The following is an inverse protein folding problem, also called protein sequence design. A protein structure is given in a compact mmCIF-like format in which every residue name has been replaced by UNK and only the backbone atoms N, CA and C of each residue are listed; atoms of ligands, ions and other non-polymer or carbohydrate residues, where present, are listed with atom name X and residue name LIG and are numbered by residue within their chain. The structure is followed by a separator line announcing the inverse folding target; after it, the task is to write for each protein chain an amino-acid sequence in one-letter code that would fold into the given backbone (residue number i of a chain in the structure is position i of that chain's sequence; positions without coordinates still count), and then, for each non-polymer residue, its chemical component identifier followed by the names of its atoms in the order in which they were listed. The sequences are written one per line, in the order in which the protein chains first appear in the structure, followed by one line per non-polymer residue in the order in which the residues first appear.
data_IF_400236452236
#
_entry.id   IF_400236452236
#
_cell.length_a   1.000
_cell.length_b   1.000
_cell.length_c   1.000
_cell.angle_alpha   90.00
_cell.angle_beta   90.00
_cell.angle_gamma   90.00
#
_symmetry.space_group_name_H-M   'P 1'
#
loop_
_entity.id
_entity.type
_entity.pdbx_description
1 polymer ?
#
# COMPACT_ATOMS: atom_id res chain seq x y z
N UNK A 1 5.28 -31.55 -17.39
CA UNK A 1 6.11 -30.88 -18.34
C UNK A 1 5.93 -29.70 -19.05
N UNK A 2 6.80 -28.61 -18.76
CA UNK A 2 7.02 -27.41 -19.28
C UNK A 2 7.10 -27.35 -20.89
N UNK A 3 6.13 -26.77 -21.13
CA UNK A 3 6.31 -26.96 -23.14
C UNK A 3 6.70 -24.98 -23.39
N UNK A 4 7.46 -24.74 -24.24
CA UNK A 4 8.00 -23.57 -25.28
C UNK A 4 7.83 -23.76 -26.65
N UNK A 5 7.73 -22.81 -27.17
CA UNK A 5 7.49 -22.43 -28.58
C UNK A 5 8.51 -22.58 -29.39
N UNK A 6 9.52 -22.45 -28.51
CA UNK A 6 10.87 -23.24 -29.15
C UNK A 6 11.66 -24.77 -28.68
N UNK A 7 10.71 -25.19 -28.24
CA UNK A 7 10.54 -27.16 -27.36
C UNK A 7 10.84 -26.81 -26.09
N UNK A 8 11.05 -27.97 -25.37
CA UNK A 8 11.40 -28.22 -23.93
C UNK A 8 12.75 -27.16 -23.25
N UNK A 9 11.81 -26.62 -22.22
CA UNK A 9 12.92 -26.29 -21.37
C UNK A 9 13.26 -26.48 -19.93
N UNK A 10 13.69 -26.96 -19.38
CA UNK A 10 14.43 -27.28 -17.90
C UNK A 10 14.19 -25.79 -17.07
N UNK A 11 13.24 -25.95 -15.81
CA UNK A 11 13.13 -25.75 -14.87
C UNK A 11 11.86 -25.18 -14.49
N UNK A 12 11.82 -23.47 -13.82
CA UNK A 12 10.55 -22.40 -13.50
C UNK A 12 10.64 -21.81 -14.86
N UNK A 13 9.78 -21.62 -15.41
CA UNK A 13 9.61 -20.16 -16.61
C UNK A 13 9.09 -19.09 -16.33
N UNK A 14 8.80 -18.94 -14.86
CA UNK A 14 8.87 -17.90 -13.56
C UNK A 14 10.36 -17.20 -13.55
N UNK A 15 11.16 -17.92 -13.69
CA UNK A 15 12.55 -17.35 -13.58
C UNK A 15 13.29 -17.70 -14.52
N UNK A 16 13.33 -16.24 -14.54
CA UNK A 16 14.49 -15.64 -15.76
C UNK A 16 16.01 -15.88 -15.76
N UNK A 17 17.03 -15.99 -16.46
CA UNK A 17 18.47 -16.24 -16.12
C UNK A 17 18.72 -15.10 -15.35
N UNK A 18 19.76 -15.43 -14.43
CA UNK A 18 20.37 -14.30 -13.78
C UNK A 18 21.36 -13.55 -14.84
N UNK A 19 21.19 -12.03 -14.97
CA UNK A 19 22.16 -10.97 -15.18
C UNK A 19 23.52 -11.30 -15.07
N UNK A 20 24.69 -11.46 -15.18
CA UNK A 20 26.40 -11.04 -15.08
C UNK A 20 26.18 -9.86 -14.07
N UNK A 21 26.91 -10.31 -12.97
CA UNK A 21 27.41 -8.67 -12.26
C UNK A 21 26.00 -8.82 -11.05
N UNK A 22 25.10 -8.96 -11.23
CA UNK A 22 23.92 -9.07 -10.37
C UNK A 22 24.32 -8.34 -8.73
N UNK A 23 23.64 -7.84 -8.29
CA UNK A 23 23.83 -7.44 -6.80
C UNK A 23 23.25 -8.15 -5.77
N UNK A 24 23.73 -9.25 -5.13
CA UNK A 24 23.16 -10.11 -4.05
C UNK A 24 22.95 -9.42 -2.35
N UNK A 25 20.99 -9.99 -2.35
CA UNK A 25 20.73 -9.49 -0.73
C UNK A 25 22.22 -9.57 0.25
N UNK A 26 22.78 -8.36 1.09
CA UNK A 26 23.94 -8.30 1.90
C UNK A 26 25.18 -7.86 1.27
N UNK A 27 25.34 -7.86 0.30
CA UNK A 27 26.08 -7.28 -0.73
C UNK A 27 26.49 -5.88 -0.15
N UNK A 28 27.92 -5.13 -0.41
CA UNK A 28 28.40 -3.79 -0.09
C UNK A 28 27.28 -2.76 -0.54
N UNK A 29 26.31 -1.81 -0.14
CA UNK A 29 26.12 -0.51 -0.57
C UNK A 29 26.62 -0.24 -1.25
N UNK A 30 26.53 0.38 -2.56
CA UNK A 30 27.08 0.74 -3.78
C UNK A 30 27.23 2.05 -4.14
N UNK A 31 28.08 2.44 -4.25
CA UNK A 31 28.31 4.23 -4.43
C UNK A 31 27.49 4.83 -5.21
N UNK A 32 27.29 3.99 -6.62
CA UNK A 32 26.51 4.70 -7.64
C UNK A 32 25.34 3.79 -8.12
N UNK A 33 24.10 4.64 -8.55
CA UNK A 33 23.07 3.85 -8.80
C UNK A 33 22.41 4.74 -10.41
N UNK A 34 21.51 3.78 -11.36
CA UNK A 34 21.16 4.21 -11.64
C UNK A 34 19.45 4.95 -11.43
N UNK A 35 19.08 4.07 -10.99
CA UNK A 35 17.95 4.46 -10.06
C UNK A 35 18.02 4.15 -8.42
N UNK A 36 17.66 5.03 -7.86
CA UNK A 36 17.17 4.68 -6.01
C UNK A 36 15.70 4.73 -5.56
N UNK A 37 15.39 3.88 -5.09
CA UNK A 37 13.63 3.72 -4.77
C UNK A 37 14.06 3.88 -3.13
N UNK A 38 13.20 5.02 -2.68
CA UNK A 38 12.94 5.17 -1.23
C UNK A 38 11.54 4.54 -0.80
N UNK A 39 11.97 3.21 0.18
CA UNK A 39 10.54 2.65 0.41
C UNK A 39 10.53 1.64 -0.63
N UNK A 40 9.94 0.32 0.11
CA UNK A 40 9.39 -1.11 -0.22
C UNK A 40 8.23 -1.12 -0.18
N UNK A 41 7.34 0.02 0.03
CA UNK A 41 5.98 0.25 0.09
C UNK A 41 5.04 -0.64 -1.13
N UNK A 42 4.11 -0.53 -1.79
CA UNK A 42 3.26 -0.76 -2.81
C UNK A 42 3.70 -0.46 -3.84
N UNK A 43 3.80 1.48 -3.91
CA UNK A 43 4.48 2.16 -4.94
C UNK A 43 5.77 1.59 -5.30
N UNK A 44 6.65 1.75 -4.26
CA UNK A 44 8.10 1.28 -4.65
C UNK A 44 8.10 -0.01 -5.01
N UNK A 45 7.45 -1.10 -4.40
CA UNK A 45 7.69 -2.35 -5.18
C UNK A 45 7.52 -2.68 -6.58
N UNK A 46 6.40 -2.17 -6.66
CA UNK A 46 5.91 -1.73 -8.08
C UNK A 46 6.38 -1.27 -9.21
N UNK A 47 7.45 -0.46 -8.96
CA UNK A 47 8.85 -0.02 -9.64
C UNK A 47 9.18 -0.92 -9.91
N UNK A 48 9.97 -1.32 -8.52
CA UNK A 48 11.22 -2.07 -8.39
C UNK A 48 10.90 -3.61 -9.36
N UNK A 49 9.60 -3.76 -8.98
CA UNK A 49 9.40 -5.27 -9.88
C UNK A 49 9.60 -5.01 -11.76
N UNK A 50 9.32 -3.48 -12.37
CA UNK A 50 9.37 -3.41 -13.25
C UNK A 50 10.62 -3.15 -13.79
N UNK A 51 11.75 -2.27 -12.70
CA UNK A 51 13.30 -2.30 -13.40
C UNK A 51 13.65 -2.96 -12.95
N UNK A 52 13.52 -4.13 -12.24
CA UNK A 52 14.02 -5.99 -12.19
C UNK A 52 14.16 -6.79 -13.29
N UNK A 53 13.33 -6.29 -14.09
CA UNK A 53 13.45 -7.10 -15.43
C UNK A 53 14.19 -6.54 -16.82
N UNK A 54 14.86 -4.95 -15.85
CA UNK A 54 15.76 -4.18 -17.07
C UNK A 54 17.12 -4.56 -16.46
N UNK A 55 18.14 -5.20 -16.93
CA UNK A 55 19.83 -5.12 -16.28
C UNK A 55 20.64 -4.30 -16.23
N UNK A 56 20.35 -3.34 -17.20
CA UNK A 56 20.97 -2.29 -17.70
C UNK A 56 20.82 -1.16 -17.20
N UNK A 57 19.66 -1.07 -16.54
CA UNK A 57 19.44 0.12 -14.97
C UNK A 57 19.70 -0.30 -13.82
N UNK A 58 20.76 -0.09 -13.30
CA UNK A 58 21.86 -0.34 -11.72
C UNK A 58 19.92 0.20 -10.97
N UNK A 59 19.39 -0.75 -10.70
CA UNK A 59 18.52 -0.10 -9.23
C UNK A 59 18.35 -0.56 -8.17
N UNK A 60 18.23 0.01 -7.07
CA UNK A 60 18.69 -0.18 -5.50
C UNK A 60 17.27 0.37 -5.11
N UNK A 61 17.02 -0.40 -3.92
CA UNK A 61 15.54 -0.10 -3.33
C UNK A 61 16.10 0.02 -1.63
N UNK A 62 15.79 0.90 -0.68
CA UNK A 62 16.28 1.38 0.71
C UNK A 62 14.66 0.86 1.46
N UNK A 63 14.57 0.38 2.47
CA UNK A 63 13.40 0.48 3.32
C UNK A 63 13.74 0.37 4.84
N UNK A 64 13.47 1.35 5.26
CA UNK A 64 13.72 1.52 7.03
C UNK A 64 13.46 0.27 8.03
N UNK A 65 12.46 -0.33 7.44
CA UNK A 65 12.19 -1.96 8.50
C UNK A 65 13.83 -3.05 8.31
N UNK A 66 13.17 -3.64 8.85
CA UNK A 66 14.59 -4.54 9.30
C UNK A 66 14.21 -5.90 8.18
N UNK A 67 13.02 -5.89 7.47
CA UNK A 67 12.57 -6.88 6.64
C UNK A 67 11.46 -6.36 6.03
N UNK A 68 10.59 -7.45 5.43
CA UNK A 68 9.29 -7.87 4.68
C UNK A 68 8.55 -7.19 5.12
N UNK A 69 7.46 -7.10 4.94
CA UNK A 69 5.80 -6.19 5.63
C UNK A 69 5.23 -7.84 6.27
N UNK A 70 5.32 -8.11 7.07
CA UNK A 70 4.78 -8.75 7.62
C UNK A 70 3.02 -8.80 7.76
N UNK A 71 2.58 -7.39 8.19
CA UNK A 71 0.99 -7.53 8.04
C UNK A 71 1.17 -5.62 7.22
N UNK A 72 -0.12 -5.92 6.49
CA UNK A 72 -0.74 -5.33 5.41
C UNK A 72 -1.92 -4.30 5.90
N UNK A 73 -2.22 -2.78 5.81
CA UNK A 73 -3.40 -2.13 7.05
C UNK A 73 -3.68 -2.02 5.43
N UNK A 74 -3.65 -2.33 4.26
CA UNK A 74 -4.71 -2.21 3.44
C UNK A 74 -4.98 -3.60 2.82
N UNK A 75 -6.20 -3.62 2.13
CA UNK A 75 -6.32 -4.80 1.38
C UNK A 75 -7.65 -5.04 0.35
N UNK A 76 -8.30 -4.28 -0.23
CA UNK A 76 -9.38 -3.76 -1.03
C UNK A 76 -7.84 -3.57 -2.87
N UNK A 77 -8.54 -4.27 -3.45
CA UNK A 77 -7.18 -4.65 -5.05
C UNK A 77 -8.68 -4.40 -6.02
N UNK A 78 -8.97 -2.47 -6.64
CA UNK A 78 -9.01 -2.77 -7.27
C UNK A 78 -9.18 -3.78 -8.90
N UNK A 79 -10.09 -3.75 -10.20
CA UNK A 79 -10.54 -4.22 -11.12
C UNK A 79 -9.03 -3.55 -11.97
N UNK A 80 -8.28 -2.70 -11.75
CA UNK A 80 -7.48 -1.99 -12.24
C UNK A 80 -6.16 -2.34 -11.92
N UNK A 81 -6.43 -2.50 -10.65
CA UNK A 81 -4.77 -3.13 -10.17
C UNK A 81 -4.16 -4.47 -10.21
N UNK A 82 -5.57 -5.09 -10.79
CA UNK A 82 -5.67 -6.72 -10.82
C UNK A 82 -5.28 -6.71 -12.29
N UNK A 83 -5.62 -5.86 -13.24
CA UNK A 83 -5.12 -5.64 -14.73
C UNK A 83 -3.81 -5.36 -14.51
N UNK A 84 -3.00 -4.64 -14.15
CA UNK A 84 -1.54 -4.55 -13.50
C UNK A 84 -0.92 -5.66 -13.24
N UNK A 85 -1.66 -6.42 -12.15
CA UNK A 85 -0.96 -8.01 -11.81
C UNK A 85 -1.40 -8.53 -13.04
N UNK A 86 -2.02 -8.61 -13.38
CA UNK A 86 -2.00 -9.86 -15.16
C UNK A 86 -0.63 -9.19 -16.00
N UNK A 87 -0.46 -8.08 -16.14
CA UNK A 87 0.87 -7.52 -16.58
C UNK A 87 2.17 -8.07 -16.28
N UNK A 88 2.23 -8.66 -14.64
CA UNK A 88 3.38 -9.08 -13.85
C UNK A 88 3.57 -10.75 -13.93
N UNK A 89 2.28 -10.87 -14.40
CA UNK A 89 1.93 -12.46 -14.16
C UNK A 89 1.24 -13.05 -13.21
N UNK A 90 0.64 -12.79 -12.45
CA UNK A 90 0.42 -12.75 -10.68
C UNK A 90 -1.12 -12.86 -10.40
N UNK A 91 -1.87 -12.06 -11.39
CA UNK A 91 -3.21 -11.50 -11.08
C UNK A 91 -4.14 -13.19 -10.91
N UNK A 92 -3.48 -14.30 -11.44
CA UNK A 92 -4.22 -15.33 -10.95
C UNK A 92 -4.46 -15.76 -9.74
N UNK A 93 -2.46 -15.85 -9.52
CA UNK A 93 -2.11 -16.27 -7.92
C UNK A 93 -3.08 -15.33 -7.00
N UNK A 94 -3.14 -14.30 -7.34
CA UNK A 94 -4.21 -13.28 -6.42
C UNK A 94 -5.81 -13.74 -6.37
N UNK A 95 -6.09 -13.93 -7.29
CA UNK A 95 -7.41 -14.43 -7.13
C UNK A 95 -7.33 -15.57 -7.01
N UNK A 96 -6.94 -16.48 -6.74
CA UNK A 96 -6.94 -17.65 -5.54
C UNK A 96 -6.81 -17.57 -4.23
N UNK A 97 -6.16 -16.23 -4.02
CA UNK A 97 -6.20 -16.73 -2.64
C UNK A 97 -6.85 -15.45 -1.56
N UNK A 98 -6.86 -14.69 -2.66
CA UNK A 98 -8.18 -13.38 -2.48
C UNK A 98 -9.66 -14.18 -1.67
N UNK A 99 -10.66 -13.14 -1.87
CA UNK A 99 -12.12 -13.37 -1.73
C UNK A 99 -12.62 -12.13 -2.64
N UNK A 100 -13.34 -12.46 -3.45
CA UNK A 100 -13.94 -11.90 -4.69
C UNK A 100 -15.62 -11.31 -4.02
N UNK A 101 -15.71 -9.70 -4.48
CA UNK A 101 -16.04 -9.09 -4.15
C UNK A 101 -17.46 -9.44 -5.51
N UNK A 102 -18.13 -9.76 -5.23
CA UNK A 102 -19.18 -9.72 -6.61
C UNK A 102 -19.99 -8.19 -6.48
N UNK A 103 -20.61 -8.34 -5.39
CA UNK A 103 -21.98 -7.79 -4.62
C UNK A 103 -21.32 -7.21 -3.30
N UNK A 104 -22.47 -5.75 -3.23
CA UNK A 104 -21.74 -4.79 -1.90
C UNK A 104 -23.21 -4.88 -1.88
N UNK A 105 -23.41 -4.75 -0.72
CA UNK A 105 -24.88 -4.65 0.69
C UNK A 105 -24.67 -3.21 1.39
N UNK A 106 -26.18 -2.83 1.02
CA UNK A 106 -26.44 -1.02 1.98
C UNK A 106 -27.66 -1.82 3.04
N UNK A 107 -27.27 -1.40 4.36
CA UNK A 107 -27.60 -1.59 5.41
C UNK A 107 -28.05 -0.56 5.97
N UNK A 108 -29.27 0.50 6.53
CA UNK A 108 -29.87 1.42 7.24
C UNK A 108 -31.13 1.37 7.75
N UNK A 109 -31.32 2.47 8.91
CA UNK A 109 -32.30 2.44 9.72
C UNK A 109 -33.71 2.19 8.77
N UNK A 110 -34.10 0.87 9.01
CA UNK A 110 -35.89 1.28 8.62
C UNK A 110 -36.77 1.60 9.27
N UNK A 111 -38.04 1.11 9.54
CA UNK A 111 -39.46 1.66 10.16
C UNK A 111 -39.29 0.91 11.38
N UNK A 112 -39.39 1.28 12.30
CA UNK A 112 -39.09 1.25 13.63
C UNK A 112 -37.42 0.76 14.32
N UNK A 113 -36.11 2.07 13.97
CA UNK A 113 -35.19 2.28 13.96
C UNK A 113 -34.46 0.42 13.96
N UNK A 114 -34.76 -0.50 13.36
CA UNK A 114 -34.27 -1.80 13.01
C UNK A 114 -33.34 -1.61 11.34
N UNK A 115 -32.58 -2.54 11.57
CA UNK A 115 -31.53 -2.35 10.35
C UNK A 115 -32.31 -2.94 9.28
N UNK A 116 -32.51 -2.17 7.94
CA UNK A 116 -33.08 -2.72 6.81
C UNK A 116 -31.57 -3.31 5.72
N UNK A 117 -31.63 -4.43 4.80
CA UNK A 117 -31.24 -4.25 3.72
C UNK A 117 -32.04 -2.85 2.86
N UNK A 118 -31.44 -2.20 2.40
CA UNK A 118 -32.15 -0.72 1.65
C UNK A 118 -31.64 -1.47 0.08
N UNK A 119 -30.08 -1.99 -0.09
CA UNK A 119 -30.28 -2.23 -1.30
C UNK A 119 -28.77 -3.51 -1.50
N UNK A 120 -28.74 -3.61 -2.37
CA UNK A 120 -27.92 -4.80 -2.77
C UNK A 120 -27.60 -4.85 -4.71
N UNK A 121 -25.96 -4.32 -4.72
CA UNK A 121 -25.74 -4.21 -5.81
C UNK A 121 -24.83 -4.76 -6.38
N UNK A 122 -24.36 -5.10 -7.56
CA UNK A 122 -23.20 -5.95 -7.89
C UNK A 122 -21.85 -4.51 -8.23
N UNK A 123 -20.95 -4.69 -7.55
CA UNK A 123 -20.01 -4.24 -6.84
C UNK A 123 -19.03 -3.78 -8.22
N UNK A 124 -18.86 -4.52 -9.46
CA UNK A 124 -18.06 -3.80 -10.49
C UNK A 124 -19.07 -4.23 -11.76
N UNK A 125 -19.34 -3.51 -12.18
CA UNK A 125 -20.38 -3.32 -13.65
C UNK A 125 -19.98 -4.13 -14.60
N UNK A 126 -20.76 -4.83 -15.57
CA UNK A 126 -20.40 -5.46 -16.92
C UNK A 126 -19.93 -4.80 -17.79
N UNK A 127 -18.92 -5.33 -18.50
CA UNK A 127 -17.92 -4.66 -19.96
C UNK A 127 -16.75 -3.68 -19.43
N UNK A 128 -16.79 -3.73 -17.90
CA UNK A 128 -15.74 -2.41 -17.25
C UNK A 128 -14.14 -3.58 -17.02
N UNK A 129 -14.43 -4.40 -17.00
CA UNK A 129 -12.99 -5.37 -16.98
C UNK A 129 -13.10 -6.93 -16.83
N UNK A 130 -12.24 -7.69 -17.46
CA UNK A 130 -12.18 -9.33 -17.08
C UNK A 130 -12.12 -9.38 -15.42
N UNK A 131 -11.31 -8.49 -15.10
CA UNK A 131 -11.15 -8.75 -13.53
C UNK A 131 -12.06 -8.68 -12.30
N UNK A 132 -11.57 -9.35 -11.54
CA UNK A 132 -12.79 -8.88 -10.07
C UNK A 132 -11.71 -8.08 -9.38
N UNK A 133 -13.08 -7.48 -8.77
CA UNK A 133 -12.51 -6.44 -7.17
C UNK A 133 -12.38 -7.58 -6.20
N UNK A 134 -10.88 -7.29 -5.94
CA UNK A 134 -10.54 -8.22 -4.83
C UNK A 134 -10.13 -8.23 -3.55
N UNK A 135 -10.28 -9.00 -2.32
CA UNK A 135 -9.54 -8.37 -0.68
C UNK A 135 -8.78 -9.26 -0.39
N UNK A 136 -7.43 -9.20 -0.27
CA UNK A 136 -6.21 -9.95 0.48
C UNK A 136 -5.55 -8.55 0.58
N UNK A 137 -4.97 -9.56 2.38
CA UNK A 137 -4.23 -8.68 2.73
C UNK A 137 -2.34 -8.27 2.46
N UNK A 138 -2.16 -7.06 1.79
CA UNK A 138 -1.23 -6.43 1.53
C UNK A 138 -0.29 -6.51 1.86
N UNK A 139 0.27 -7.53 2.45
CA UNK A 139 1.25 -8.16 3.13
C UNK A 139 1.59 -9.51 2.00
N UNK A 140 0.85 -9.76 1.32
CA UNK A 140 0.67 -10.88 0.59
C UNK A 140 1.14 -10.43 -0.92
N UNK A 141 0.51 -9.19 -1.16
CA UNK A 141 0.79 -8.60 -2.73
C UNK A 141 2.19 -8.06 -2.61
N UNK A 142 2.27 -7.56 -1.27
CA UNK A 142 3.85 -7.64 -0.93
C UNK A 142 5.01 -8.40 -1.43
N UNK A 143 4.80 -9.90 -0.84
CA UNK A 143 5.75 -11.18 -0.99
C UNK A 143 5.38 -11.44 -3.07
N UNK A 144 4.36 -11.19 -3.15
CA UNK A 144 3.82 -11.45 -4.73
C UNK A 144 4.91 -10.27 -6.00
N UNK A 145 5.65 -9.37 -5.51
CA UNK A 145 6.62 -8.34 -5.94
C UNK A 145 7.97 -8.75 -5.79
N UNK A 146 7.82 -9.21 -4.82
CA UNK A 146 9.25 -10.05 -3.94
C UNK A 146 9.78 -10.59 -5.07
N UNK A 147 8.76 -11.79 -5.24
CA UNK A 147 9.12 -13.22 -5.77
C UNK A 147 9.50 -12.73 -6.97
N UNK A 148 8.62 -11.78 -8.33
CA UNK A 148 8.99 -11.27 -9.13
C UNK A 148 10.31 -10.65 -9.38
N UNK A 149 10.55 -10.39 -8.36
CA UNK A 149 11.69 -9.22 -8.28
C UNK A 149 13.03 -10.08 -8.44
N UNK A 150 12.86 -10.99 -7.24
CA UNK A 150 13.80 -12.32 -6.84
C UNK A 150 14.08 -13.22 -8.05
N UNK A 151 13.30 -13.18 -9.07
CA UNK A 151 12.82 -14.45 -10.13
C UNK A 151 13.19 -13.22 -11.04
N UNK A 152 13.39 -12.45 -11.59
CA UNK A 152 14.05 -11.56 -12.65
C UNK A 152 15.49 -11.13 -12.74
N UNK A 153 16.14 -10.65 -14.04
CA UNK A 153 17.44 -10.90 -14.06
C UNK A 153 18.21 -10.42 -13.32
N UNK A 154 17.65 -9.30 -12.92
CA UNK A 154 18.78 -8.50 -11.38
C UNK A 154 18.78 -9.06 -10.32
N UNK A 155 17.95 -10.00 -10.20
CA UNK A 155 17.83 -10.74 -8.90
C UNK A 155 17.35 -9.75 -7.65
N UNK A 156 17.11 -8.84 -7.91
CA UNK A 156 16.72 -7.20 -6.97
C UNK A 156 16.05 -7.54 -5.84
N UNK A 157 16.52 -7.29 -4.78
CA UNK A 157 15.77 -7.23 -3.09
C UNK A 157 15.84 -5.96 -2.79
N UNK A 158 15.16 -5.50 -1.48
CA UNK A 158 15.64 -4.52 -1.14
C UNK A 158 16.56 -4.25 -0.01
N UNK A 159 17.47 -3.33 0.19
CA UNK A 159 18.20 -3.50 1.94
C UNK A 159 17.45 -2.57 2.33
N UNK A 160 16.90 -3.42 3.46
CA UNK A 160 16.44 -3.61 4.21
C UNK A 160 17.47 -2.52 5.49
N UNK A 161 16.82 -1.72 6.88
CA UNK A 161 17.48 -0.83 7.73
C UNK A 161 17.98 0.08 6.94
N UNK A 162 17.48 0.89 5.97
CA UNK A 162 18.34 1.72 5.09
C UNK A 162 17.13 2.88 4.90
N UNK A 163 17.05 3.90 5.85
CA UNK A 163 16.14 5.36 4.70
C UNK A 163 17.08 5.82 4.07
N UNK A 164 16.45 6.86 3.34
CA UNK A 164 16.85 8.14 2.59
C UNK A 164 16.44 9.12 3.73
N UNK A 165 17.98 9.68 4.28
CA UNK A 165 17.47 10.87 5.52
C UNK A 165 17.59 12.18 4.71
N UNK A 166 18.39 12.00 4.15
CA UNK A 166 18.20 13.80 3.09
C UNK A 166 19.37 13.25 1.46
N UNK A 167 18.46 14.34 0.51
CA UNK A 167 19.27 14.26 -0.68
C UNK A 167 19.50 15.48 -1.25
N UNK A 168 20.65 15.55 -2.40
CA UNK A 168 20.78 17.04 -2.83
C UNK A 168 21.28 16.84 -4.03
N UNK A 169 20.91 17.90 -4.84
CA UNK A 169 20.48 17.61 -6.21
C UNK A 169 21.28 18.56 -6.86
N UNK A 170 22.23 18.27 -7.80
CA UNK A 170 23.40 19.02 -8.32
C UNK A 170 23.16 18.83 -10.15
N UNK A 171 22.21 19.94 -10.33
CA UNK A 171 21.89 20.50 -11.94
C UNK A 171 22.88 20.05 -12.75
N UNK A 172 23.87 20.62 -12.58
CA UNK A 172 25.22 20.90 -13.61
C UNK A 172 26.26 19.51 -13.92
N UNK A 173 25.74 18.81 -12.90
CA UNK A 173 26.32 17.10 -12.70
C UNK A 173 25.88 16.60 -14.07
N UNK A 174 26.69 16.41 -15.30
CA UNK A 174 26.57 15.28 -16.35
C UNK A 174 26.16 13.48 -15.65
N UNK A 175 26.48 13.25 -14.89
CA UNK A 175 26.25 11.94 -14.24
C UNK A 175 26.25 11.79 -12.70
N UNK A 176 25.10 11.26 -12.50
CA UNK A 176 24.74 10.69 -11.22
C UNK A 176 24.44 12.36 -10.14
N UNK A 177 23.65 12.56 -10.70
CA UNK A 177 23.10 14.28 -10.42
C UNK A 177 22.48 14.40 -8.72
N UNK A 178 21.99 12.97 -8.26
CA UNK A 178 21.67 13.45 -6.96
C UNK A 178 22.36 12.43 -6.11
N UNK A 179 22.93 13.35 -5.15
CA UNK A 179 23.01 12.58 -3.53
C UNK A 179 22.72 12.48 -2.70
N UNK A 180 21.73 11.41 -2.18
CA UNK A 180 21.20 10.81 -1.31
C UNK A 180 22.62 10.17 0.38
N UNK A 181 22.20 10.93 1.41
CA UNK A 181 22.19 10.31 1.94
C UNK A 181 21.57 8.98 3.08
N UNK A 182 21.92 7.63 2.75
CA UNK A 182 21.11 7.01 3.73
C UNK A 182 21.93 7.12 5.01
N UNK A 183 20.75 6.60 5.83
CA UNK A 183 20.97 6.24 7.11
C UNK A 183 20.52 4.73 7.71
N UNK A 184 21.43 3.95 8.34
CA UNK A 184 20.87 2.82 9.22
C UNK A 184 20.04 2.83 10.58
N UNK A 185 18.71 2.55 10.53
CA UNK A 185 17.54 2.57 10.91
C UNK A 185 17.90 1.80 12.23
N UNK A 186 18.29 0.29 12.39
CA UNK A 186 18.72 -0.55 13.11
C UNK A 186 20.00 -1.91 13.34
N UNK A 187 19.83 -1.92 14.97
CA UNK A 187 21.25 -2.66 14.68
C UNK A 187 21.95 -2.30 15.32
N UNK A 188 23.12 -2.90 15.47
CA UNK A 188 24.30 -1.96 16.28
C UNK A 188 24.90 -1.12 15.27
N UNK A 189 24.84 -0.64 14.48
CA UNK A 189 25.26 0.18 13.68
C UNK A 189 24.04 1.42 12.81
N UNK A 190 22.96 1.52 13.89
CA UNK A 190 21.95 2.70 13.59
C UNK A 190 22.63 3.79 13.83
N UNK A 191 21.92 4.50 13.31
CA UNK A 191 22.37 6.32 12.63
C UNK A 191 24.06 6.26 11.96
N UNK A 192 24.86 4.98 11.81
CA UNK A 192 25.39 5.21 10.32
C UNK A 192 24.88 5.52 9.31
N UNK A 193 25.58 6.48 8.17
CA UNK A 193 25.34 7.28 7.76
C UNK A 193 26.43 6.40 6.16
N UNK A 194 25.62 6.90 4.88
CA UNK A 194 26.56 6.27 3.52
C UNK A 194 25.82 7.34 2.29
N UNK A 195 26.92 7.93 1.70
CA UNK A 195 26.56 8.77 0.69
C UNK A 195 26.61 7.88 -0.31
N UNK A 196 25.27 7.87 -1.14
CA UNK A 196 25.28 6.77 -2.40
C UNK A 196 24.41 8.16 -3.83
N UNK A 197 25.31 7.97 -4.71
CA UNK A 197 24.90 9.32 -5.98
C UNK A 197 23.74 7.95 -7.12
N UNK A 198 22.98 9.00 -7.59
CA UNK A 198 21.92 8.42 -7.88
C UNK A 198 21.71 9.50 -9.56
N UNK A 199 21.50 8.99 -10.31
CA UNK A 199 20.69 9.14 -12.33
C UNK A 199 19.64 10.28 -11.58
N UNK A 200 18.80 9.11 -10.94
CA UNK A 200 17.00 9.08 -10.66
C UNK A 200 16.95 8.59 -9.23
N UNK A 201 15.96 9.10 -8.56
CA UNK A 201 15.49 9.37 -6.62
C UNK A 201 13.77 8.90 -7.12
N UNK A 202 13.65 8.25 -6.53
CA UNK A 202 12.33 8.12 -6.17
C UNK A 202 11.58 7.76 -5.00
N UNK A 203 11.37 8.69 -4.42
CA UNK A 203 10.58 9.14 -3.37
C UNK A 203 9.09 8.04 -2.82
N UNK A 204 9.25 6.86 -2.34
CA UNK A 204 7.94 6.19 -2.00
C UNK A 204 7.78 5.71 -0.69
N UNK A 205 8.35 6.87 -0.10
CA UNK A 205 8.64 6.37 1.64
C UNK A 205 7.61 6.74 2.35
N UNK A 206 6.53 7.18 1.94
CA UNK A 206 5.59 7.38 2.63
C UNK A 206 4.76 8.41 3.23
N UNK A 207 3.31 8.79 4.16
CA UNK A 207 3.22 10.14 4.55
C UNK A 207 4.11 11.10 4.95
N UNK A 208 4.84 10.44 5.14
CA UNK A 208 6.39 10.98 6.47
C UNK A 208 7.59 11.42 5.77
N UNK A 209 7.48 11.49 4.51
CA UNK A 209 8.55 10.89 3.40
C UNK A 209 9.43 12.19 3.41
N UNK A 210 10.74 12.01 3.55
CA UNK A 210 11.86 12.54 3.98
C UNK A 210 12.57 13.00 2.16
N UNK A 211 12.15 12.48 1.51
CA UNK A 211 12.28 12.57 0.03
C UNK A 211 12.01 14.22 -0.05
N UNK A 212 10.48 13.92 0.00
CA UNK A 212 9.74 14.95 -0.07
C UNK A 212 9.97 15.93 0.54
N UNK A 213 10.42 16.19 1.95
CA UNK A 213 10.50 17.25 2.58
C UNK A 213 12.36 17.72 1.76
N UNK A 214 13.24 17.03 1.46
CA UNK A 214 14.38 17.24 1.10
C UNK A 214 14.03 18.01 -0.28
N UNK A 215 13.14 17.82 -1.01
CA UNK A 215 12.78 18.46 -2.37
C UNK A 215 12.10 19.82 -1.44
N UNK A 216 11.78 20.33 -0.78
CA UNK A 216 11.11 21.29 -0.11
C UNK A 216 9.55 21.29 -0.40
N UNK A 217 9.31 20.30 -0.36
CA UNK A 217 7.39 19.86 -0.68
C UNK A 217 6.94 19.54 0.66
N UNK A 218 5.90 19.75 0.78
CA UNK A 218 4.79 19.86 1.85
C UNK A 218 3.88 19.61 1.50
N UNK A 219 2.69 18.77 2.57
CA UNK A 219 1.58 17.67 1.88
C UNK A 219 0.49 19.33 3.04
N UNK A 220 -0.20 19.27 2.13
CA UNK A 220 -1.75 20.49 1.89
C UNK A 220 -2.92 19.16 2.13
N UNK A 221 -3.98 20.29 2.67
CA UNK A 221 -4.84 19.06 2.97
C UNK A 221 -6.07 19.15 4.50
N UNK A 222 -6.90 18.92 4.30
CA UNK A 222 -7.61 18.74 5.38
C UNK A 222 -7.57 17.27 6.45
N UNK A 223 -7.49 17.53 7.52
CA UNK A 223 -7.85 16.65 8.39
C UNK A 223 -9.22 16.59 8.68
N UNK A 224 -9.78 15.31 8.69
CA UNK A 224 -11.54 15.50 8.52
C UNK A 224 -11.60 15.47 9.88
N UNK A 225 -11.13 15.47 11.18
CA UNK A 225 -11.44 15.06 12.58
C UNK A 225 -12.53 14.27 12.64
N UNK A 226 -11.89 12.97 12.21
CA UNK A 226 -12.80 12.04 12.38
C UNK A 226 -12.07 10.90 11.76
N UNK A 227 -11.90 9.95 13.37
CA UNK A 227 -11.17 8.45 13.46
C UNK A 227 -12.06 7.17 12.92
N UNK A 228 -11.11 6.59 12.42
CA UNK A 228 -11.80 4.95 12.32
C UNK A 228 -11.33 4.61 12.78
N UNK A 229 -11.79 3.38 13.45
CA UNK A 229 -11.24 1.99 13.84
C UNK A 229 -11.16 0.93 12.92
N UNK A 230 -10.20 0.75 12.46
CA UNK A 230 -10.15 -1.16 12.09
C UNK A 230 -9.94 -1.99 12.77
N UNK A 231 -10.28 -3.22 12.51
CA UNK A 231 -10.48 -4.44 12.82
C UNK A 231 -10.80 -5.55 12.52
N UNK A 232 -9.36 -6.19 12.50
CA UNK A 232 -9.49 -7.87 11.82
C UNK A 232 -10.06 -8.82 13.29
N UNK A 233 -10.73 -9.55 12.92
CA UNK A 233 -11.52 -10.31 14.07
C UNK A 233 -12.28 -12.05 13.32
N UNK A 234 -12.27 -12.82 14.60
CA UNK A 234 -13.01 -13.93 14.35
C UNK A 234 -14.33 -13.05 15.06
N UNK A 235 -15.98 -13.41 14.99
CA UNK A 235 -16.80 -13.24 15.86
C UNK A 235 -17.93 -13.91 15.05
N UNK A 236 -18.76 -14.06 16.21
CA UNK A 236 -19.94 -15.16 15.57
C UNK A 236 -21.19 -14.17 15.46
N UNK A 237 -21.79 -14.12 14.67
CA UNK A 237 -22.89 -12.98 14.52
C UNK A 237 -24.32 -13.68 13.49
N UNK A 238 -25.55 -12.99 13.82
CA UNK A 238 -26.54 -13.24 13.08
C UNK A 238 -27.05 -12.51 12.10
N UNK A 239 -26.02 -11.47 12.42
CA UNK A 239 -26.14 -10.45 10.80
C UNK A 239 -26.02 -11.09 9.35
N UNK A 240 -27.25 -10.86 8.38
CA UNK A 240 -27.16 -12.23 7.87
C UNK A 240 -26.51 -11.82 6.09
N UNK A 241 -25.31 -10.42 6.05
CA UNK A 241 -24.62 -10.48 5.18
C UNK A 241 -23.06 -10.30 5.95
N UNK A 242 -22.98 -11.14 6.51
CA UNK A 242 -21.49 -11.06 7.16
C UNK A 242 -20.29 -11.40 6.31
N UNK A 243 -20.88 -12.31 5.39
CA UNK A 243 -20.02 -12.65 4.20
C UNK A 243 -19.62 -11.61 3.09
N UNK A 244 -20.35 -11.02 3.24
CA UNK A 244 -20.69 -9.30 1.97
C UNK A 244 -19.45 -8.37 2.27
N UNK A 245 -19.31 -7.62 1.56
CA UNK A 245 -19.08 -5.84 1.36
C UNK A 245 -19.92 -5.58 1.53
N UNK A 246 -20.50 -4.98 3.25
CA UNK A 246 -21.64 -4.32 3.43
C UNK A 246 -21.60 -2.90 3.96
N UNK A 247 -22.14 -2.24 3.70
CA UNK A 247 -21.94 -0.41 4.38
C UNK A 247 -23.26 -0.61 5.46
N UNK A 248 -23.63 -0.64 6.64
CA UNK A 248 -24.22 -0.31 7.44
C UNK A 248 -23.85 0.76 8.21
N UNK A 249 -25.28 1.43 8.46
CA UNK A 249 -25.31 2.87 8.74
C UNK A 249 -26.74 2.93 10.02
N UNK A 250 -26.35 3.24 10.91
CA UNK A 250 -27.16 3.19 12.28
C UNK A 250 -27.93 4.65 12.28
N UNK A 251 -29.13 4.75 13.42
CA UNK A 251 -29.96 5.87 13.39
C UNK A 251 -28.61 6.10 15.23
N UNK A 252 -27.53 7.16 14.17
CA UNK A 252 -27.65 8.16 15.35
C UNK A 252 -25.93 7.46 16.50
N UNK A 253 -25.65 6.04 15.80
CA UNK A 253 -24.37 5.62 16.13
C UNK A 253 -23.30 5.32 15.33
N UNK A 254 -23.44 6.15 14.28
CA UNK A 254 -22.56 5.92 12.87
C UNK A 254 -22.61 5.04 12.16
N UNK A 255 -21.53 4.81 10.99
CA UNK A 255 -21.31 3.86 10.07
C UNK A 255 -20.06 2.88 10.47
N UNK A 256 -20.41 1.97 9.63
CA UNK A 256 -19.82 0.54 9.79
C UNK A 256 -19.41 -0.03 8.44
N UNK A 257 -18.08 -0.46 7.83
CA UNK A 257 -17.94 -0.88 6.78
C UNK A 257 -17.24 -2.71 7.19
N UNK A 258 -18.33 -3.25 6.84
CA UNK A 258 -18.03 -5.22 6.77
C UNK A 258 -17.27 -5.49 5.65
N UNK A 259 -16.11 -5.72 5.75
CA UNK A 259 -15.18 -6.87 4.45
C UNK A 259 -15.15 -8.34 5.07
N UNK A 260 -15.05 -9.39 3.93
CA UNK A 260 -14.86 -10.26 4.39
C UNK A 260 -13.39 -10.65 3.81
N UNK A 261 -12.47 -11.33 4.76
CA UNK A 261 -11.52 -11.49 4.64
C UNK A 261 -10.90 -12.87 4.28
N UNK A 262 -9.84 -13.21 3.44
CA UNK A 262 -9.49 -14.14 3.01
C UNK A 262 -9.48 -15.75 4.39
N UNK A 263 -9.46 -16.76 3.96
CA UNK A 263 -10.10 -17.77 4.39
C UNK A 263 -10.70 -18.42 5.11
N UNK A 264 -12.13 -17.24 4.94
CA UNK A 264 -13.56 -17.93 4.85
C UNK A 264 -13.82 -17.82 6.53
N UNK A 265 -13.38 -16.83 7.23
CA UNK A 265 -13.82 -16.81 8.78
C UNK A 265 -13.56 -15.61 9.38
N UNK A 266 -12.14 -15.04 8.68
CA UNK A 266 -11.81 -13.73 8.66
C UNK A 266 -12.95 -12.63 8.65
N UNK A 267 -12.80 -11.51 9.03
CA UNK A 267 -13.44 -10.59 8.55
C UNK A 267 -13.05 -9.11 9.08
N UNK A 268 -12.69 -8.02 8.56
CA UNK A 268 -12.59 -6.43 8.80
C UNK A 268 -13.85 -5.72 8.59
N UNK A 269 -13.63 -5.18 10.24
CA UNK A 269 -14.81 -4.13 10.29
C UNK A 269 -13.53 -2.61 10.33
N UNK A 270 -14.67 -1.42 9.51
CA UNK A 270 -14.19 -0.17 9.56
C UNK A 270 -15.43 0.59 10.12
N UNK A 271 -14.72 0.69 11.39
CA UNK A 271 -15.99 1.66 12.31
C UNK A 271 -15.65 2.76 12.50
N UNK A 272 -16.95 3.66 12.01
CA UNK A 272 -16.22 5.42 12.46
C UNK A 272 -16.62 5.22 13.94
N UNK A 273 -15.23 6.03 14.38
CA UNK A 273 -15.42 6.68 15.84
C UNK A 273 -15.59 7.95 15.76
N UNK A 274 -16.21 8.28 16.98
CA UNK A 274 -16.47 9.58 17.44
C UNK A 274 -15.57 11.04 17.26
N UNK A 275 -16.10 11.59 16.63
CA UNK A 275 -15.52 13.17 15.76
C UNK A 275 -14.17 13.44 16.84
N UNK A 276 -13.19 13.75 16.55
CA UNK A 276 -12.25 14.30 17.48
C UNK A 276 -12.41 16.24 17.30
N UNK A 277 -12.16 16.86 18.34
CA UNK A 277 -11.76 18.27 18.72
C UNK A 277 -10.71 19.10 17.65
N UNK A 278 -10.79 19.85 17.23
CA UNK A 278 -10.16 20.67 16.52
C UNK A 278 -8.74 20.47 16.50
N UNK A 279 -8.53 20.53 17.96
CA UNK A 279 -6.84 19.97 18.39
C UNK A 279 -6.36 18.79 19.43
N UNK A 280 -7.41 17.97 19.12
CA UNK A 280 -7.17 16.00 19.76
C UNK A 280 -6.95 15.76 18.42
N UNK A 281 -5.96 14.85 19.25
CA UNK A 281 -5.62 13.56 17.87
C UNK A 281 -5.80 12.38 18.87
N UNK A 282 -6.24 11.63 17.87
CA UNK A 282 -6.28 10.02 18.02
C UNK A 282 -5.41 9.22 19.06
N UNK A 283 -4.00 9.40 19.05
CA UNK A 283 -2.92 9.07 20.18
C UNK A 283 -3.32 9.67 21.67
N UNK A 284 -4.29 10.88 21.84
CA UNK A 284 -4.81 11.61 23.07
C UNK A 284 -5.96 10.86 23.80
N UNK A 285 -6.54 10.05 23.38
CA UNK A 285 -7.61 9.20 23.58
C UNK A 285 -7.64 8.28 23.68
N UNK A 286 -6.47 8.29 23.80
CA UNK A 286 -6.23 6.40 24.79
C UNK A 286 -6.93 5.39 23.92
N UNK A 287 -7.45 5.15 23.12
CA UNK A 287 -8.68 4.15 22.56
C UNK A 287 -8.01 3.00 22.08
N UNK A 288 -8.85 1.89 22.23
CA UNK A 288 -8.22 0.14 22.45
C UNK A 288 -9.65 -0.50 21.36
N UNK A 289 -8.81 -1.40 21.03
CA UNK A 289 -9.80 -2.73 20.35
C UNK A 289 -11.27 -2.70 20.74
N UNK A 290 -11.53 -2.65 22.33
CA UNK A 290 -12.65 -3.00 23.01
C UNK A 290 -13.20 -1.98 23.15
N UNK A 291 -12.98 -0.38 22.82
CA UNK A 291 -13.90 0.80 22.15
C UNK A 291 -14.29 0.60 20.94
N UNK A 292 -13.44 0.00 19.77
CA UNK A 292 -13.77 -0.57 18.70
C UNK A 292 -15.49 -1.26 18.45
N UNK A 293 -14.88 -2.65 18.73
CA UNK A 293 -15.20 -3.27 19.29
C UNK A 293 -17.17 -2.89 20.12
N UNK A 294 -17.04 -2.45 20.93
CA UNK A 294 -18.49 -1.64 21.86
C UNK A 294 -19.10 -0.47 20.86
N UNK A 295 -18.13 0.03 20.03
CA UNK A 295 -19.19 1.09 18.89
C UNK A 295 -19.32 -0.06 17.64
N UNK A 296 -18.96 -1.25 17.10
CA UNK A 296 -19.50 -2.12 16.31
C UNK A 296 -20.47 -2.11 16.77
N UNK A 297 -21.12 -2.79 17.84
CA UNK A 297 -21.94 -3.65 18.67
C UNK A 297 -23.15 -2.78 18.57
N UNK A 298 -22.91 -0.97 18.75
CA UNK A 298 -23.85 -0.51 18.56
C UNK A 298 -24.50 -0.12 17.41
N UNK A 299 -23.50 -0.11 16.35
CA UNK A 299 -23.76 0.26 15.11
C UNK A 299 -24.91 -1.01 14.55
N UNK A 300 -24.14 -2.19 15.30
CA UNK A 300 -24.83 -3.48 14.35
C UNK A 300 -26.04 -4.01 14.74
N UNK A 301 -26.90 -3.26 15.93
CA UNK A 301 -28.02 -3.35 16.77
C UNK A 301 -29.34 -3.34 16.00
N UNK A 302 -30.41 -4.20 15.67
CA UNK A 302 -30.36 -5.40 16.75
C UNK A 302 -29.10 -6.00 16.75
N UNK A 303 -28.69 -6.41 15.89
CA UNK A 303 -28.08 -7.71 15.46
C UNK A 303 -27.06 -8.16 16.40
N UNK A 304 -26.54 -9.32 16.67
CA UNK A 304 -25.66 -9.94 18.04
C UNK A 304 -23.84 -9.51 17.01
N UNK A 305 -23.09 -9.00 17.65
CA UNK A 305 -21.75 -9.30 17.43
C UNK A 305 -21.19 -9.72 18.55
N UNK A 306 -20.64 -11.12 18.63
CA UNK A 306 -20.18 -11.85 19.58
C UNK A 306 -18.53 -12.25 18.73
N UNK A 307 -17.29 -10.99 19.24
CA UNK A 307 -16.35 -11.38 18.99
C UNK A 307 -15.27 -12.51 19.88
N UNK A 308 -14.65 -12.88 19.33
CA UNK A 308 -14.19 -14.48 19.81
C UNK A 308 -12.28 -14.01 19.83
N UNK A 309 -11.99 -13.50 18.80
CA UNK A 309 -10.82 -13.21 18.74
C UNK A 309 -10.47 -11.87 17.93
N UNK A 310 -9.31 -11.15 18.32
CA UNK A 310 -8.99 -9.78 17.49
C UNK A 310 -7.43 -10.25 16.88
N UNK A 311 -7.52 -9.86 15.59
CA UNK A 311 -6.13 -10.87 15.05
C UNK A 311 -5.28 -9.36 14.73
N UNK A 312 -5.72 -8.31 13.99
CA UNK A 312 -5.52 -6.60 14.36
C UNK A 312 -5.96 -6.02 14.19
N UNK A 313 -5.56 -4.48 15.23
CA UNK A 313 -6.54 -3.66 15.16
C UNK A 313 -5.74 -2.14 14.61
N UNK A 314 -6.13 -1.17 14.70
CA UNK A 314 -5.15 0.10 14.61
C UNK A 314 -6.86 1.28 14.31
N UNK A 315 -6.21 2.45 14.73
CA UNK A 315 -7.17 3.40 14.80
C UNK A 315 -6.52 4.64 13.66
N UNK A 316 -7.22 4.96 13.05
CA UNK A 316 -6.91 6.08 11.76
C UNK A 316 -7.21 7.11 11.70
N UNK A 317 -6.31 8.68 12.16
CA UNK A 317 -7.28 9.90 11.74
C UNK A 317 -7.38 10.25 9.97
N UNK A 318 -8.40 10.60 9.65
CA UNK A 318 -8.49 10.58 8.46
C UNK A 318 -7.67 12.23 7.41
N UNK A 319 -7.06 12.14 6.77
CA UNK A 319 -6.26 13.32 6.36
C UNK A 319 -6.45 12.96 4.53
N UNK A 320 -6.97 13.75 3.92
CA UNK A 320 -7.03 13.94 2.27
C UNK A 320 -6.05 14.77 2.24
N UNK A 321 -4.56 14.72 1.92
CA UNK A 321 -3.52 15.56 1.76
C UNK A 321 -2.74 15.56 0.36
N UNK A 322 -2.29 16.15 -0.29
CA UNK A 322 -1.68 16.77 -1.73
C UNK A 322 -0.27 17.38 -1.71
N UNK A 323 0.66 16.88 -2.24
CA UNK A 323 2.05 17.41 -2.10
C UNK A 323 1.93 18.66 -3.07
N UNK A 324 2.13 19.81 -2.55
CA UNK A 324 2.95 20.93 -3.68
C UNK A 324 3.61 21.02 -4.74
N UNK A 325 4.31 19.66 -4.71
CA UNK A 325 4.89 19.26 -5.47
C UNK A 325 5.32 18.04 -6.04
N UNK A 326 5.47 17.08 -7.18
CA UNK A 326 5.36 15.99 -7.33
C UNK A 326 7.52 15.39 -7.45
N UNK A 327 7.95 16.90 -7.93
CA UNK A 327 9.18 16.23 -8.33
C UNK A 327 10.15 17.47 -7.93
N UNK A 328 11.49 17.49 -8.15
CA UNK A 328 12.66 18.72 -7.62
C UNK A 328 12.33 19.98 -8.62
N UNK A 329 11.63 19.92 -9.62
CA UNK A 329 11.74 21.15 -10.37
C UNK A 329 11.37 22.55 -10.15
N UNK A 330 11.84 23.64 -10.02
CA UNK A 330 11.34 24.76 -9.70
C UNK A 330 10.49 25.50 -10.42
N UNK A 331 9.31 26.22 -10.27
CA UNK A 331 8.31 26.40 -11.34
C UNK A 331 8.90 26.72 -12.62
N UNK A 332 9.70 27.69 -12.17
CA UNK A 332 10.69 28.78 -13.01
C UNK A 332 11.64 27.77 -14.10
N UNK A 333 11.85 26.62 -14.04
CA UNK A 333 12.75 25.86 -14.84
C UNK A 333 11.51 24.47 -15.06
N UNK A 334 10.31 24.64 -14.99
CA UNK A 334 10.21 23.01 -15.98
C UNK A 334 10.26 23.36 -17.50
N UNK A 335 10.61 24.37 -17.79
CA UNK A 335 10.83 24.08 -19.24
C UNK A 335 11.97 23.71 -20.25
N UNK A 336 13.09 23.98 -18.96
CA UNK A 336 14.42 23.55 -19.19
C UNK A 336 15.26 22.66 -18.75
N UNK A 337 14.55 22.16 -17.70
CA UNK A 337 15.13 21.37 -16.55
C UNK A 337 14.26 19.73 -16.44
N UNK A 338 14.76 18.90 -16.58
CA UNK A 338 14.24 17.35 -16.16
C UNK A 338 14.34 17.10 -14.88
N UNK A 339 13.01 16.40 -14.43
CA UNK A 339 13.07 16.23 -12.51
C UNK A 339 14.33 14.86 -12.78
N UNK A 340 14.90 15.09 -11.40
CA UNK A 340 15.81 13.75 -11.46
C UNK A 340 15.26 13.31 -9.98
N UNK A 341 14.09 14.01 -9.09
CA UNK A 341 13.80 13.18 -7.89
C UNK A 341 12.37 13.38 -8.14
N UNK A 342 11.19 12.24 -7.85
CA UNK A 342 10.25 12.13 -8.21
C UNK A 342 9.65 11.40 -6.92
N UNK A 343 8.17 11.99 -6.48
CA UNK A 343 7.19 11.32 -5.86
C UNK A 343 6.56 10.50 -6.24
N UNK A 344 5.60 9.18 -5.18
CA UNK A 344 4.84 8.35 -5.64
C UNK A 344 3.96 7.52 -4.33
N UNK A 345 2.78 7.25 -4.43
CA UNK A 345 2.14 6.85 -3.10
C UNK A 345 1.79 7.71 -2.46
N UNK A 346 1.73 7.98 -0.75
CA UNK A 346 1.60 8.20 0.42
C UNK A 346 2.82 9.65 0.70
N UNK A 347 3.78 9.08 -0.35
CA UNK A 347 4.80 10.09 -0.41
C UNK A 347 3.89 11.77 -0.67
N UNK A 348 3.46 11.76 -2.24
CA UNK A 348 2.69 12.75 -2.45
C UNK A 348 1.49 12.90 -2.38
N UNK A 349 0.59 11.85 -1.97
CA UNK A 349 -1.20 12.39 -1.50
C UNK A 349 -1.10 11.01 -0.54
N UNK A 350 -2.51 11.13 0.42
CA UNK A 350 -2.75 10.60 1.43
C UNK A 350 -4.54 10.19 1.15
N UNK A 351 -4.79 9.23 1.17
CA UNK A 351 -6.13 9.43 1.24
C UNK A 351 -6.71 8.64 2.28
N UNK A 352 -8.50 8.92 2.10
CA UNK A 352 -9.36 7.68 3.45
C UNK A 352 -9.52 6.49 3.31
N UNK A 353 -9.25 5.82 4.18
CA UNK A 353 -9.43 4.10 3.78
C UNK A 353 -10.92 3.71 3.70
N UNK A 354 -11.87 5.02 3.53
CA UNK A 354 -13.13 4.36 3.33
C UNK A 354 -13.42 3.85 1.64
N UNK A 355 -12.49 4.31 1.25
CA UNK A 355 -12.45 4.37 -0.22
C UNK A 355 -11.97 2.99 -0.53
N UNK A 356 -10.79 2.21 0.46
CA UNK A 356 -10.17 1.34 -0.25
C UNK A 356 -9.17 1.73 -1.57
N UNK A 357 -8.90 3.08 -1.78
CA UNK A 357 -8.17 3.29 -2.66
C UNK A 357 -6.65 3.88 -2.44
N UNK A 358 -6.04 3.87 -1.28
CA UNK A 358 -4.59 4.41 -1.04
C UNK A 358 -3.79 2.95 -1.50
N UNK A 359 -3.57 1.99 -1.50
CA UNK A 359 -2.56 1.33 -2.15
C UNK A 359 -2.67 0.96 -3.35
N UNK A 360 -3.98 1.01 -3.93
CA UNK A 360 -4.47 0.96 -5.81
C UNK A 360 -3.89 2.33 -6.61
N UNK A 361 -4.03 3.04 -5.94
CA UNK A 361 -3.28 4.79 -6.64
C UNK A 361 -1.73 4.58 -6.32
N UNK A 362 -1.17 4.66 -5.01
CA UNK A 362 -0.03 4.27 -4.73
C UNK A 362 0.69 3.04 -5.60
N UNK A 363 0.28 2.01 -6.17
CA UNK A 363 0.79 1.38 -6.91
C UNK A 363 0.53 1.55 -8.99
N UNK A 364 -0.52 2.79 -9.48
CA UNK A 364 -1.24 3.35 -10.40
C UNK A 364 0.07 4.69 -10.36
N UNK A 365 0.85 5.55 -9.11
CA UNK A 365 1.63 5.96 -10.13
C UNK A 365 2.95 5.73 -10.30
N UNK A 366 3.14 4.71 -10.44
CA UNK A 366 4.32 3.97 -10.48
C UNK A 366 4.46 2.76 -11.56
N UNK A 367 3.47 2.74 -12.04
CA UNK A 367 3.05 1.69 -13.05
C UNK A 367 2.85 2.67 -14.35
N UNK A 368 2.37 3.07 -14.94
CA UNK A 368 2.34 4.62 -15.62
C UNK A 368 3.11 4.89 -16.30
#
# INVERSE_FOLDING_TARGET
MQYHLNGFKPGDPDVSLAAPGHRRAGDPLPETVDVLIAGSGPAGLCLAAQLARVPQIRTMVVEPKAGPMEKGQADGISVRSMEMFQSFGFAEKVMRESVWINETTFWAPGQQAALDRVARVQDVPDGISEMPHVLINQARVHDMFLDIMRNAPTRLEPDYGWKVADLTVDPDAAEYPVTATLERTAGQQAGQTRLVRANYVIGCDGARSNVRRAIGGALHGDAAHQAWGVIDLLAVTDFPDWRMKSFVRSQGEGTLMVLPREGGHLVRLYVEMDNLGADERVADRGLNAEDIIAKAQRIFSPFRLDVKEVVWWSIYEIGHRLTDKFDDVPEADVATRAPRVMLAGDACHTHSPKAGQGMNVSMGDTFN
#
